data_IF_373487556469
#
_entry.id   IF_373487556469
#
_cell.length_a   1.000
_cell.length_b   1.000
_cell.length_c   1.000
_cell.angle_alpha   90.00
_cell.angle_beta   90.00
_cell.angle_gamma   90.00
#
_symmetry.space_group_name_H-M   'P 1'
#
loop_
_entity.id
_entity.type
_entity.pdbx_description
1 polymer ?
2 polymer ?
3 branched ?
4 water ?
#
# COMPACT_ATOMS: atom_id res chain seq x y z
N UNK A 1 22.36 10.26 -13.53
CA UNK A 1 21.97 11.31 -12.53
C UNK A 1 22.69 11.09 -11.23
N UNK A 2 22.14 11.66 -10.17
CA UNK A 2 22.70 11.51 -8.84
C UNK A 2 21.95 10.35 -8.20
N UNK A 3 22.71 9.34 -7.78
CA UNK A 3 22.15 8.14 -7.15
C UNK A 3 22.20 8.22 -5.65
N UNK A 4 21.08 7.88 -5.00
CA UNK A 4 21.00 7.89 -3.55
C UNK A 4 20.81 6.46 -3.05
N UNK A 5 21.80 5.93 -2.35
CA UNK A 5 21.73 4.58 -1.84
C UNK A 5 21.47 4.60 -0.34
N UNK A 6 20.47 3.84 0.12
CA UNK A 6 20.14 3.81 1.55
C UNK A 6 20.42 2.47 2.20
N UNK A 7 20.87 2.49 3.45
CA UNK A 7 21.13 1.27 4.18
C UNK A 7 20.71 1.47 5.64
N UNK A 8 20.16 0.42 6.27
CA UNK A 8 19.94 -0.91 5.67
C UNK A 8 18.74 -0.88 4.76
N UNK A 9 18.42 -2.04 4.18
CA UNK A 9 17.27 -2.16 3.29
C UNK A 9 16.04 -2.34 4.16
N UNK A 10 16.18 -3.18 5.17
CA UNK A 10 15.12 -3.48 6.11
C UNK A 10 15.72 -3.30 7.50
N UNK A 11 14.96 -2.75 8.44
CA UNK A 11 15.50 -2.51 9.79
C UNK A 11 14.58 -2.78 10.99
N UNK A 12 14.90 -3.78 11.82
CA UNK A 12 14.11 -4.13 13.00
C UNK A 12 14.58 -3.27 14.18
N UNK A 13 13.63 -2.82 14.98
CA UNK A 13 13.99 -2.00 16.14
C UNK A 13 12.88 -2.10 17.18
N UNK A 14 13.30 -2.24 18.44
CA UNK A 14 12.35 -2.35 19.54
C UNK A 14 11.76 -0.98 19.83
N UNK A 15 10.55 -0.97 20.37
CA UNK A 15 9.89 0.28 20.70
C UNK A 15 10.78 1.00 21.71
N UNK A 16 10.81 2.32 21.67
CA UNK A 16 11.63 3.05 22.61
C UNK A 16 13.11 3.00 22.31
N UNK A 17 13.50 2.13 21.39
CA UNK A 17 14.91 2.00 21.02
C UNK A 17 15.31 3.05 19.98
N UNK A 18 16.57 3.03 19.55
CA UNK A 18 17.05 3.99 18.56
C UNK A 18 17.23 3.33 17.20
N UNK A 19 17.26 4.12 16.15
CA UNK A 19 17.44 3.59 14.81
C UNK A 19 18.13 4.60 13.90
N UNK A 20 19.04 4.12 13.05
CA UNK A 20 19.77 5.00 12.14
C UNK A 20 19.77 4.50 10.71
N UNK A 21 19.26 5.36 9.82
CA UNK A 21 19.20 5.05 8.42
C UNK A 21 20.21 5.96 7.77
N UNK A 22 20.98 5.42 6.83
CA UNK A 22 21.97 6.24 6.16
C UNK A 22 21.65 6.31 4.67
N UNK A 23 22.10 7.40 4.06
CA UNK A 23 21.90 7.66 2.66
C UNK A 23 23.17 8.25 2.08
N UNK A 24 23.70 7.59 1.05
CA UNK A 24 24.93 8.03 0.43
C UNK A 24 24.65 8.39 -1.03
N UNK A 25 25.14 9.53 -1.47
CA UNK A 25 24.92 9.94 -2.86
C UNK A 25 26.14 9.67 -3.73
N UNK A 26 25.92 9.56 -5.03
CA UNK A 26 27.02 9.29 -5.93
C UNK A 26 27.85 10.54 -6.09
N UNK A 27 27.30 11.70 -5.74
CA UNK A 27 28.07 12.92 -5.84
C UNK A 27 27.69 13.98 -4.82
N UNK A 28 28.56 14.98 -4.70
CA UNK A 28 28.39 16.11 -3.79
C UNK A 28 27.07 16.81 -4.02
N UNK A 29 26.33 17.04 -2.92
CA UNK A 29 25.02 17.69 -3.00
C UNK A 29 25.03 19.17 -2.66
N UNK A 30 26.19 19.69 -2.24
CA UNK A 30 26.32 21.10 -1.90
C UNK A 30 25.96 21.94 -3.11
N UNK A 31 24.95 22.79 -2.96
CA UNK A 31 24.51 23.66 -4.04
C UNK A 31 25.35 24.93 -4.08
N UNK A 32 25.42 25.52 -5.26
CA UNK A 32 26.18 26.75 -5.50
C UNK A 32 25.84 27.80 -4.44
N UNK A 33 24.55 27.92 -4.14
CA UNK A 33 24.10 28.89 -3.15
C UNK A 33 24.42 28.39 -1.74
N UNK A 34 25.34 27.43 -1.65
CA UNK A 34 25.73 26.89 -0.36
C UNK A 34 24.72 26.08 0.44
N UNK A 35 23.64 25.64 -0.20
CA UNK A 35 22.64 24.84 0.50
C UNK A 35 22.73 23.40 0.05
N UNK A 36 22.53 22.47 0.97
CA UNK A 36 22.54 21.07 0.61
C UNK A 36 21.08 20.62 0.67
N UNK A 37 20.48 20.40 -0.51
CA UNK A 37 19.09 20.00 -0.57
C UNK A 37 18.87 18.50 -0.43
N UNK A 38 19.11 17.98 0.76
CA UNK A 38 18.92 16.55 1.02
C UNK A 38 17.77 16.40 2.01
N UNK A 39 16.72 15.68 1.62
CA UNK A 39 15.54 15.51 2.46
C UNK A 39 15.21 14.06 2.78
N UNK A 40 14.41 13.84 3.81
CA UNK A 40 14.00 12.50 4.18
C UNK A 40 12.47 12.49 4.27
N UNK A 41 11.85 11.40 3.84
CA UNK A 41 10.40 11.25 3.86
C UNK A 41 9.99 9.93 4.45
N UNK A 42 8.79 9.91 5.01
CA UNK A 42 8.21 8.69 5.58
C UNK A 42 6.92 8.35 4.85
N UNK A 43 6.80 7.11 4.41
CA UNK A 43 5.57 6.67 3.75
C UNK A 43 4.97 5.51 4.53
N UNK A 44 3.96 5.82 5.34
CA UNK A 44 3.32 4.77 6.11
C UNK A 44 2.54 3.89 5.14
N UNK A 45 2.27 2.63 5.55
CA UNK A 45 1.52 1.72 4.67
C UNK A 45 0.26 2.34 4.07
N UNK A 46 0.08 2.15 2.77
CA UNK A 46 -1.10 2.70 2.10
C UNK A 46 -1.26 4.21 2.28
N UNK A 47 -0.19 4.96 2.05
CA UNK A 47 -0.25 6.41 2.20
C UNK A 47 0.79 7.10 1.33
N UNK A 48 0.54 8.38 1.07
CA UNK A 48 1.43 9.22 0.28
C UNK A 48 2.61 9.55 1.18
N UNK A 49 3.80 9.74 0.60
CA UNK A 49 4.96 10.06 1.45
C UNK A 49 4.82 11.38 2.18
N UNK A 50 5.57 11.53 3.26
CA UNK A 50 5.53 12.76 4.04
C UNK A 50 6.92 13.25 4.41
N UNK A 51 7.07 14.56 4.30
CA UNK A 51 8.33 15.23 4.60
C UNK A 51 8.61 15.27 6.10
N UNK A 52 9.80 14.81 6.48
CA UNK A 52 10.20 14.79 7.88
C UNK A 52 11.29 15.82 8.12
N UNK A 53 12.36 15.71 7.34
CA UNK A 53 13.51 16.59 7.45
C UNK A 53 13.78 17.23 6.10
N UNK A 54 14.14 18.50 6.10
CA UNK A 54 14.46 19.17 4.85
C UNK A 54 15.82 19.86 5.01
N UNK A 55 16.61 19.83 3.94
CA UNK A 55 17.94 20.41 3.93
C UNK A 55 18.80 19.79 5.01
N UNK A 56 18.98 18.49 4.92
CA UNK A 56 19.81 17.75 5.86
C UNK A 56 19.36 17.64 7.32
N UNK A 57 19.09 18.76 7.98
CA UNK A 57 18.74 18.70 9.39
C UNK A 57 17.49 19.40 9.93
N UNK A 58 16.78 20.14 9.09
CA UNK A 58 15.59 20.85 9.56
C UNK A 58 14.36 19.97 9.60
N UNK A 59 13.64 20.02 10.71
CA UNK A 59 12.43 19.23 10.84
C UNK A 59 11.26 20.03 10.28
N UNK A 60 10.36 19.35 9.58
CA UNK A 60 9.20 20.01 9.00
C UNK A 60 8.07 20.09 10.04
N UNK A 61 7.06 20.90 9.73
CA UNK A 61 5.91 21.08 10.61
C UNK A 61 5.38 19.82 11.28
N UNK A 62 5.13 19.93 12.58
CA UNK A 62 4.58 18.81 13.32
C UNK A 62 5.45 17.60 13.57
N UNK A 63 6.68 17.62 13.05
CA UNK A 63 7.58 16.50 13.27
C UNK A 63 8.19 16.62 14.67
N UNK A 64 8.20 15.51 15.44
CA UNK A 64 8.75 15.48 16.79
C UNK A 64 10.27 15.62 16.81
N UNK A 65 10.82 15.93 17.98
CA UNK A 65 12.27 16.08 18.15
C UNK A 65 12.96 14.74 17.97
N UNK A 66 12.17 13.67 17.96
CA UNK A 66 12.72 12.33 17.82
C UNK A 66 13.49 12.15 16.52
N UNK A 67 13.18 12.98 15.52
CA UNK A 67 13.82 12.90 14.22
C UNK A 67 14.97 13.88 14.06
N UNK A 68 16.14 13.36 13.74
CA UNK A 68 17.35 14.16 13.57
C UNK A 68 18.07 13.84 12.27
N UNK A 69 18.59 14.88 11.62
CA UNK A 69 19.29 14.68 10.36
C UNK A 69 20.67 15.31 10.35
N UNK A 70 21.66 14.53 9.93
CA UNK A 70 23.01 15.03 9.85
C UNK A 70 23.55 14.73 8.46
N UNK A 71 24.76 15.22 8.18
CA UNK A 71 25.36 14.98 6.89
C UNK A 71 26.85 15.25 6.96
N UNK A 72 27.62 14.65 6.07
CA UNK A 72 29.06 14.87 6.04
C UNK A 72 29.59 14.47 4.66
N UNK A 73 29.65 15.44 3.75
CA UNK A 73 30.14 15.16 2.42
C UNK A 73 29.04 14.54 1.59
N UNK A 74 29.08 13.22 1.44
CA UNK A 74 28.08 12.51 0.65
C UNK A 74 27.30 11.52 1.50
N UNK A 75 27.63 11.44 2.78
CA UNK A 75 26.95 10.51 3.68
C UNK A 75 26.00 11.28 4.57
N UNK A 76 24.75 10.83 4.63
CA UNK A 76 23.74 11.49 5.45
C UNK A 76 23.05 10.45 6.33
N UNK A 77 22.46 10.90 7.43
CA UNK A 77 21.80 9.99 8.34
C UNK A 77 20.58 10.58 9.03
N UNK A 78 19.59 9.71 9.28
CA UNK A 78 18.35 10.07 9.95
C UNK A 78 18.34 9.28 11.25
N UNK A 79 18.16 9.96 12.37
CA UNK A 79 18.15 9.31 13.67
C UNK A 79 16.75 9.36 14.27
N UNK A 80 16.36 8.30 14.96
CA UNK A 80 15.05 8.26 15.60
C UNK A 80 15.22 7.68 17.00
N UNK A 81 15.33 8.55 17.99
CA UNK A 81 15.43 8.07 19.35
C UNK A 81 13.98 7.81 19.74
N UNK A 82 13.76 7.16 20.89
CA UNK A 82 12.41 6.87 21.36
C UNK A 82 11.43 6.37 20.29
N UNK A 83 11.87 5.40 19.47
CA UNK A 83 11.02 4.83 18.42
C UNK A 83 9.70 4.32 19.00
N UNK A 84 8.63 4.42 18.22
CA UNK A 84 7.33 3.95 18.68
C UNK A 84 6.43 3.37 17.59
N UNK A 85 5.28 2.86 18.00
CA UNK A 85 4.31 2.23 17.10
C UNK A 85 4.10 2.89 15.75
N UNK A 86 3.69 4.16 15.76
CA UNK A 86 3.41 4.91 14.54
C UNK A 86 4.57 5.18 13.59
N UNK A 87 5.80 4.91 14.03
CA UNK A 87 6.94 5.18 13.18
C UNK A 87 7.22 4.13 12.13
N UNK A 88 6.42 3.06 12.10
CA UNK A 88 6.66 2.02 11.10
C UNK A 88 6.29 2.52 9.71
N UNK A 89 7.08 2.11 8.73
CA UNK A 89 6.84 2.51 7.36
C UNK A 89 8.16 2.57 6.62
N UNK A 90 8.15 3.08 5.39
CA UNK A 90 9.39 3.18 4.62
C UNK A 90 9.92 4.61 4.62
N UNK A 91 11.23 4.75 4.83
CA UNK A 91 11.87 6.05 4.86
C UNK A 91 12.69 6.30 3.62
N UNK A 92 12.51 7.45 3.01
CA UNK A 92 13.24 7.79 1.80
C UNK A 92 14.09 9.02 1.99
N UNK A 93 15.16 9.11 1.21
CA UNK A 93 16.02 10.27 1.24
C UNK A 93 16.02 10.76 -0.21
N UNK A 94 15.89 12.06 -0.40
CA UNK A 94 15.87 12.61 -1.75
C UNK A 94 16.73 13.85 -1.83
N UNK A 95 17.02 14.26 -3.05
CA UNK A 95 17.85 15.44 -3.25
C UNK A 95 17.26 16.26 -4.37
N UNK A 96 17.26 17.58 -4.19
CA UNK A 96 16.73 18.51 -5.18
C UNK A 96 17.77 19.54 -5.56
N UNK A 97 19.03 19.23 -5.28
CA UNK A 97 20.14 20.09 -5.63
C UNK A 97 20.29 20.03 -7.16
N UNK A 98 19.95 18.89 -7.75
CA UNK A 98 20.02 18.70 -9.20
C UNK A 98 18.69 18.15 -9.68
N UNK A 99 18.71 17.33 -10.72
CA UNK A 99 17.47 16.75 -11.17
C UNK A 99 17.06 15.87 -10.01
N UNK A 100 15.89 16.14 -9.42
CA UNK A 100 15.38 15.38 -8.28
C UNK A 100 15.46 13.87 -8.44
N UNK A 101 16.10 13.21 -7.47
CA UNK A 101 16.19 11.74 -7.47
C UNK A 101 15.86 11.28 -6.05
N UNK A 102 15.45 10.03 -5.91
CA UNK A 102 15.10 9.51 -4.59
C UNK A 102 15.91 8.27 -4.24
N UNK A 103 15.93 7.96 -2.94
CA UNK A 103 16.66 6.80 -2.46
C UNK A 103 15.78 5.55 -2.54
N UNK A 104 16.42 4.39 -2.61
CA UNK A 104 15.68 3.15 -2.69
C UNK A 104 14.66 2.93 -1.60
N UNK A 105 14.94 3.43 -0.40
CA UNK A 105 14.01 3.25 0.69
C UNK A 105 14.51 2.25 1.72
N UNK A 106 13.96 2.34 2.93
CA UNK A 106 14.31 1.47 4.05
C UNK A 106 13.05 1.20 4.87
N UNK A 107 12.69 -0.07 4.98
CA UNK A 107 11.51 -0.47 5.71
C UNK A 107 11.76 -0.61 7.20
N UNK A 108 11.27 0.34 7.98
CA UNK A 108 11.46 0.26 9.41
C UNK A 108 10.40 -0.67 9.96
N UNK A 109 10.83 -1.73 10.62
CA UNK A 109 9.93 -2.71 11.20
C UNK A 109 10.04 -2.70 12.72
N UNK A 110 8.90 -2.70 13.40
CA UNK A 110 8.87 -2.70 14.85
C UNK A 110 9.07 -4.10 15.41
N UNK A 111 10.12 -4.27 16.21
CA UNK A 111 10.44 -5.54 16.84
C UNK A 111 9.67 -5.55 18.16
N UNK A 112 8.76 -6.53 18.33
CA UNK A 112 7.99 -6.63 19.56
C UNK A 112 7.89 -8.05 20.09
N UNK A 113 7.20 -8.20 21.22
CA UNK A 113 7.05 -9.50 21.85
C UNK A 113 6.18 -10.44 21.02
N UNK A 114 6.61 -11.69 20.96
CA UNK A 114 5.88 -12.70 20.22
C UNK A 114 4.39 -12.67 20.51
N UNK A 115 3.59 -13.00 19.49
CA UNK A 115 2.15 -13.01 19.61
C UNK A 115 1.59 -14.27 18.96
N UNK A 116 0.63 -14.90 19.62
CA UNK A 116 0.02 -16.12 19.12
C UNK A 116 -1.11 -15.81 18.16
N UNK A 117 -1.06 -16.42 16.96
CA UNK A 117 -2.09 -16.21 15.94
C UNK A 117 -3.46 -16.68 16.38
N UNK A 118 -4.48 -16.12 15.75
CA UNK A 118 -5.85 -16.48 16.06
C UNK A 118 -6.47 -16.96 14.75
N UNK A 119 -6.53 -18.28 14.61
CA UNK A 119 -7.04 -18.93 13.43
C UNK A 119 -8.57 -18.98 13.24
N UNK A 120 -8.98 -18.72 12.01
CA UNK A 120 -10.37 -18.74 11.59
C UNK A 120 -10.36 -19.43 10.23
N UNK A 121 -11.38 -20.25 9.95
CA UNK A 121 -11.45 -20.92 8.66
C UNK A 121 -12.82 -20.69 8.07
N UNK A 122 -12.84 -20.28 6.80
CA UNK A 122 -14.08 -20.01 6.08
C UNK A 122 -14.28 -20.96 4.91
N UNK A 123 -15.42 -21.65 4.86
CA UNK A 123 -15.64 -22.56 3.73
C UNK A 123 -16.08 -21.69 2.56
N UNK A 124 -16.00 -22.22 1.33
CA UNK A 124 -16.41 -21.43 0.16
C UNK A 124 -17.86 -20.97 0.27
N UNK A 125 -18.19 -19.90 -0.45
CA UNK A 125 -19.55 -19.37 -0.50
C UNK A 125 -20.21 -20.00 -1.71
N UNK A 126 -21.48 -20.38 -1.60
CA UNK A 126 -22.15 -21.00 -2.73
C UNK A 126 -22.12 -20.07 -3.94
N UNK A 127 -21.95 -18.77 -3.67
CA UNK A 127 -21.90 -17.74 -4.70
C UNK A 127 -20.71 -17.90 -5.63
N UNK A 128 -19.71 -18.66 -5.19
CA UNK A 128 -18.51 -18.84 -5.99
C UNK A 128 -18.56 -20.05 -6.94
N UNK A 129 -19.29 -21.08 -6.54
CA UNK A 129 -19.40 -22.31 -7.29
C UNK A 129 -19.59 -22.19 -8.80
N UNK A 130 -20.43 -21.26 -9.24
CA UNK A 130 -20.65 -21.13 -10.67
C UNK A 130 -19.41 -20.70 -11.46
N UNK A 131 -18.38 -20.19 -10.76
CA UNK A 131 -17.15 -19.79 -11.44
C UNK A 131 -16.30 -21.03 -11.73
N UNK A 132 -16.74 -22.17 -11.22
CA UNK A 132 -16.03 -23.42 -11.45
C UNK A 132 -14.92 -23.76 -10.47
N UNK A 133 -14.75 -22.90 -9.46
CA UNK A 133 -13.72 -23.13 -8.47
C UNK A 133 -14.17 -22.77 -7.05
N UNK A 134 -13.61 -23.45 -6.06
CA UNK A 134 -13.95 -23.21 -4.65
C UNK A 134 -12.72 -22.77 -3.86
N UNK A 135 -12.86 -21.70 -3.08
CA UNK A 135 -11.75 -21.20 -2.28
C UNK A 135 -12.04 -21.28 -0.80
N UNK A 136 -11.21 -22.01 -0.08
CA UNK A 136 -11.38 -22.13 1.35
C UNK A 136 -10.28 -21.27 1.95
N UNK A 137 -10.66 -20.40 2.88
CA UNK A 137 -9.69 -19.49 3.49
C UNK A 137 -9.41 -19.75 4.97
N UNK A 138 -8.14 -19.65 5.34
CA UNK A 138 -7.68 -19.84 6.71
C UNK A 138 -6.99 -18.52 7.07
N UNK A 139 -7.55 -17.80 8.03
CA UNK A 139 -7.04 -16.50 8.43
C UNK A 139 -6.27 -16.52 9.73
N UNK A 140 -5.00 -16.13 9.68
CA UNK A 140 -4.16 -16.09 10.86
C UNK A 140 -4.08 -14.64 11.29
N UNK A 141 -4.72 -14.35 12.41
CA UNK A 141 -4.81 -12.99 12.90
C UNK A 141 -3.91 -12.64 14.07
N UNK A 142 -3.47 -11.39 14.07
CA UNK A 142 -2.64 -10.83 15.14
C UNK A 142 -1.51 -11.68 15.71
N UNK A 143 -0.44 -11.84 14.93
CA UNK A 143 0.69 -12.64 15.39
C UNK A 143 2.01 -11.95 15.11
N UNK A 144 3.02 -12.30 15.90
CA UNK A 144 4.35 -11.73 15.73
C UNK A 144 5.34 -12.76 16.23
N UNK A 145 6.44 -12.99 15.49
CA UNK A 145 6.87 -12.38 14.23
C UNK A 145 6.10 -12.77 12.98
N UNK A 146 6.50 -12.15 11.87
CA UNK A 146 5.93 -12.34 10.55
C UNK A 146 5.80 -13.81 10.15
N UNK A 147 6.92 -14.51 10.19
CA UNK A 147 7.01 -15.93 9.85
C UNK A 147 5.90 -16.83 10.36
N UNK A 148 5.41 -17.70 9.49
CA UNK A 148 4.34 -18.62 9.86
C UNK A 148 4.26 -19.71 8.80
N UNK A 149 3.85 -20.90 9.22
CA UNK A 149 3.71 -22.04 8.33
C UNK A 149 2.28 -22.52 8.36
N UNK A 150 1.64 -22.56 7.20
CA UNK A 150 0.28 -23.04 7.13
C UNK A 150 0.29 -24.26 6.22
N UNK A 151 -0.38 -25.31 6.67
CA UNK A 151 -0.47 -26.54 5.88
C UNK A 151 -1.94 -26.92 5.83
N UNK A 152 -2.36 -27.42 4.67
CA UNK A 152 -3.74 -27.83 4.49
C UNK A 152 -3.86 -29.33 4.42
N UNK A 153 -4.93 -29.83 5.02
CA UNK A 153 -5.23 -31.25 5.04
C UNK A 153 -6.66 -31.45 4.59
N UNK A 154 -6.81 -32.18 3.49
CA UNK A 154 -8.11 -32.48 2.91
C UNK A 154 -8.36 -33.96 3.14
N UNK A 155 -9.34 -34.26 3.98
CA UNK A 155 -9.66 -35.65 4.30
C UNK A 155 -8.41 -36.33 4.86
N UNK A 156 -7.68 -35.62 5.72
CA UNK A 156 -6.47 -36.19 6.29
C UNK A 156 -5.24 -35.91 5.46
N UNK A 157 -5.23 -36.30 4.19
CA UNK A 157 -4.09 -36.09 3.31
C UNK A 157 -3.67 -34.64 3.16
N UNK A 158 -2.40 -34.38 3.45
CA UNK A 158 -1.85 -33.05 3.33
C UNK A 158 -1.90 -32.59 1.87
N UNK A 159 -2.28 -31.34 1.66
CA UNK A 159 -2.41 -30.78 0.32
C UNK A 159 -1.52 -29.55 0.17
N UNK A 160 -0.91 -29.38 -1.01
CA UNK A 160 -0.03 -28.22 -1.26
C UNK A 160 -0.41 -27.48 -2.54
N UNK A 161 -0.92 -28.24 -3.50
CA UNK A 161 -1.31 -27.68 -4.79
C UNK A 161 -2.57 -26.81 -4.71
N UNK A 162 -2.44 -25.55 -5.13
CA UNK A 162 -3.59 -24.65 -5.12
C UNK A 162 -3.64 -23.68 -3.95
N UNK A 163 -2.52 -23.55 -3.24
CA UNK A 163 -2.48 -22.66 -2.09
C UNK A 163 -1.83 -21.33 -2.42
N UNK A 164 -2.31 -20.28 -1.78
CA UNK A 164 -1.76 -18.95 -1.98
C UNK A 164 -1.81 -18.18 -0.67
N UNK A 165 -0.62 -17.82 -0.18
CA UNK A 165 -0.48 -17.09 1.08
C UNK A 165 -0.13 -15.64 0.85
N UNK A 166 -0.74 -14.77 1.64
CA UNK A 166 -0.51 -13.34 1.50
C UNK A 166 -0.59 -12.67 2.86
N UNK A 167 0.36 -11.77 3.12
CA UNK A 167 0.44 -11.05 4.39
C UNK A 167 -0.03 -9.61 4.32
N UNK A 168 -0.27 -9.05 5.51
CA UNK A 168 -0.66 -7.67 5.64
C UNK A 168 0.59 -6.97 6.13
N UNK A 169 0.54 -5.64 6.20
CA UNK A 169 1.66 -4.88 6.71
C UNK A 169 1.62 -4.99 8.23
N UNK A 170 2.60 -4.37 8.88
CA UNK A 170 2.65 -4.37 10.33
C UNK A 170 1.56 -3.39 10.75
N UNK A 171 0.86 -3.69 11.84
CA UNK A 171 -0.21 -2.81 12.29
C UNK A 171 0.38 -1.63 13.07
N UNK A 172 -0.13 -0.45 12.79
CA UNK A 172 0.34 0.78 13.44
C UNK A 172 0.05 0.84 14.93
N UNK A 173 -1.09 0.30 15.33
CA UNK A 173 -1.49 0.30 16.72
C UNK A 173 -0.75 -0.73 17.57
N UNK A 174 -0.82 -2.02 17.20
CA UNK A 174 -0.16 -3.07 18.00
C UNK A 174 1.03 -3.82 17.40
N UNK A 175 1.48 -3.42 16.21
CA UNK A 175 2.64 -4.03 15.57
C UNK A 175 2.60 -5.52 15.29
N UNK A 176 1.42 -6.06 14.99
CA UNK A 176 1.30 -7.48 14.69
C UNK A 176 0.92 -7.65 13.22
N UNK A 177 1.12 -8.85 12.69
CA UNK A 177 0.72 -9.12 11.30
C UNK A 177 -0.51 -10.01 11.28
N UNK A 178 -1.10 -10.12 10.11
CA UNK A 178 -2.25 -10.98 9.91
C UNK A 178 -1.92 -11.66 8.60
N UNK A 179 -2.52 -12.81 8.35
CA UNK A 179 -2.21 -13.50 7.12
C UNK A 179 -3.27 -14.53 6.76
N UNK A 180 -3.55 -14.60 5.46
CA UNK A 180 -4.56 -15.53 4.96
C UNK A 180 -4.02 -16.54 3.98
N UNK A 181 -4.38 -17.80 4.20
CA UNK A 181 -3.97 -18.86 3.29
C UNK A 181 -5.22 -19.27 2.53
N UNK A 182 -5.17 -19.15 1.21
CA UNK A 182 -6.32 -19.50 0.42
C UNK A 182 -6.09 -20.73 -0.43
N UNK A 183 -6.95 -21.71 -0.25
CA UNK A 183 -6.87 -22.96 -1.01
C UNK A 183 -8.00 -22.93 -2.04
N UNK A 184 -7.63 -22.98 -3.32
CA UNK A 184 -8.61 -22.94 -4.40
C UNK A 184 -8.66 -24.22 -5.22
N UNK A 185 -9.78 -24.93 -5.14
CA UNK A 185 -9.97 -26.16 -5.88
C UNK A 185 -11.00 -25.90 -6.94
N UNK A 186 -11.32 -26.92 -7.72
CA UNK A 186 -12.35 -26.79 -8.74
C UNK A 186 -13.63 -27.21 -8.02
N UNK A 187 -14.76 -26.69 -8.48
CA UNK A 187 -16.07 -27.00 -7.92
C UNK A 187 -16.18 -28.49 -7.51
N UNK A 188 -16.01 -29.38 -8.48
CA UNK A 188 -16.11 -30.82 -8.24
C UNK A 188 -15.06 -31.42 -7.29
N UNK A 189 -13.81 -31.02 -7.47
CA UNK A 189 -12.71 -31.49 -6.63
C UNK A 189 -13.12 -31.28 -5.17
N UNK A 190 -13.60 -30.08 -4.88
CA UNK A 190 -14.06 -29.71 -3.55
C UNK A 190 -15.25 -30.55 -3.06
N UNK A 191 -16.06 -31.02 -4.01
CA UNK A 191 -17.24 -31.82 -3.65
C UNK A 191 -16.95 -33.32 -3.53
N UNK A 192 -15.71 -33.70 -3.77
CA UNK A 192 -15.34 -35.10 -3.66
C UNK A 192 -14.67 -35.37 -2.31
N UNK A 193 -14.61 -34.33 -1.47
CA UNK A 193 -14.02 -34.44 -0.12
C UNK A 193 -14.98 -33.82 0.88
N UNK A 194 -14.72 -34.03 2.16
CA UNK A 194 -15.63 -33.47 3.16
C UNK A 194 -14.97 -32.79 4.36
N UNK A 195 -13.79 -33.27 4.74
CA UNK A 195 -13.08 -32.67 5.87
C UNK A 195 -11.92 -31.81 5.40
N UNK A 196 -11.98 -30.53 5.73
CA UNK A 196 -10.92 -29.61 5.35
C UNK A 196 -10.25 -29.00 6.57
N UNK A 197 -8.98 -29.33 6.75
CA UNK A 197 -8.22 -28.84 7.87
C UNK A 197 -7.02 -28.03 7.44
N UNK A 198 -6.63 -27.09 8.28
CA UNK A 198 -5.45 -26.31 8.02
C UNK A 198 -4.75 -26.23 9.36
N UNK A 199 -3.45 -26.50 9.34
CA UNK A 199 -2.66 -26.46 10.56
C UNK A 199 -1.66 -25.32 10.45
N UNK A 200 -1.63 -24.48 11.48
CA UNK A 200 -0.72 -23.35 11.50
C UNK A 200 0.38 -23.65 12.51
N UNK A 201 1.62 -23.36 12.12
CA UNK A 201 2.74 -23.59 13.00
C UNK A 201 3.54 -22.30 13.12
N UNK A 202 3.56 -21.75 14.34
CA UNK A 202 4.28 -20.51 14.62
C UNK A 202 5.39 -20.81 15.62
N UNK A 203 6.16 -19.76 15.95
CA UNK A 203 7.24 -19.86 16.90
C UNK A 203 6.65 -20.02 18.31
N UNK A 204 5.55 -19.33 18.55
CA UNK A 204 4.89 -19.34 19.85
C UNK A 204 4.21 -20.65 20.26
N UNK A 205 4.51 -21.75 19.58
CA UNK A 205 3.86 -23.02 19.94
C UNK A 205 4.43 -24.21 19.21
N UNK A 206 4.68 -25.28 19.95
CA UNK A 206 5.22 -26.52 19.38
C UNK A 206 4.08 -27.19 18.61
N UNK A 207 2.95 -27.34 19.29
CA UNK A 207 1.75 -27.96 18.73
C UNK A 207 1.06 -26.98 17.77
N UNK A 208 0.86 -27.39 16.51
CA UNK A 208 0.21 -26.59 15.49
C UNK A 208 -1.20 -26.15 15.85
N UNK A 209 -1.54 -24.91 15.53
CA UNK A 209 -2.90 -24.45 15.79
C UNK A 209 -3.69 -25.05 14.65
N UNK A 210 -4.73 -25.80 14.98
CA UNK A 210 -5.53 -26.47 13.96
C UNK A 210 -6.99 -26.06 13.98
N UNK A 211 -7.49 -25.67 12.80
CA UNK A 211 -8.89 -25.26 12.62
C UNK A 211 -9.43 -26.08 11.47
N UNK A 212 -10.68 -26.52 11.57
CA UNK A 212 -11.26 -27.35 10.51
C UNK A 212 -12.78 -27.28 10.41
N UNK A 213 -13.31 -27.75 9.28
CA UNK A 213 -14.75 -27.77 9.04
C UNK A 213 -15.10 -28.95 8.15
N UNK A 214 -16.34 -29.41 8.26
CA UNK A 214 -16.82 -30.51 7.45
C UNK A 214 -18.10 -30.01 6.82
N UNK A 215 -18.45 -30.55 5.64
CA UNK A 215 -19.67 -30.13 4.97
C UNK A 215 -20.91 -30.87 5.51
N UNK B 1 -5.17 24.56 5.26
CA UNK B 1 -4.54 23.22 5.49
C UNK B 1 -4.37 22.48 4.16
N UNK B 2 -3.14 22.58 3.64
CA UNK B 2 -2.79 21.98 2.37
C UNK B 2 -3.42 20.62 2.09
N UNK B 3 -4.08 20.53 0.94
CA UNK B 3 -4.69 19.31 0.48
C UNK B 3 -4.63 19.28 -1.05
N UNK B 4 -3.92 18.29 -1.57
CA UNK B 4 -3.78 18.12 -3.02
C UNK B 4 -4.57 16.86 -3.40
N UNK B 5 -5.12 16.83 -4.61
CA UNK B 5 -5.90 15.68 -5.02
C UNK B 5 -5.86 15.35 -6.51
N UNK B 6 -5.22 14.23 -6.83
CA UNK B 6 -5.07 13.75 -8.20
C UNK B 6 -6.26 12.90 -8.62
N UNK B 7 -6.39 12.67 -9.93
CA UNK B 7 -7.47 11.88 -10.46
C UNK B 7 -7.25 11.65 -11.94
N UNK B 8 -8.00 10.72 -12.52
CA UNK B 8 -7.88 10.44 -13.94
C UNK B 8 -6.99 9.28 -14.30
N UNK B 9 -6.88 8.31 -13.41
CA UNK B 9 -6.04 7.15 -13.69
C UNK B 9 -6.84 5.96 -14.15
N UNK B 10 -6.16 4.99 -14.75
CA UNK B 10 -6.81 3.79 -15.22
C UNK B 10 -5.85 2.97 -16.07
N UNK B 11 -6.41 2.11 -16.92
CA UNK B 11 -5.63 1.25 -17.80
C UNK B 11 -5.54 1.82 -19.22
N UNK B 12 -4.34 1.81 -19.82
CA UNK B 12 -4.11 2.33 -21.18
C UNK B 12 -3.28 1.29 -21.95
N UNK B 13 -3.14 1.45 -23.27
CA UNK B 13 -2.39 0.50 -24.10
C UNK B 13 -0.92 0.86 -24.36
N UNK B 14 -0.51 -0.12 -24.51
CA UNK B 14 0.69 0.38 -24.86
C UNK B 14 0.40 1.15 -26.09
N UNK B 15 -0.15 1.81 -26.66
CA UNK B 15 0.48 3.10 -26.43
C UNK B 15 -0.49 4.27 -26.60
N UNK B 16 -1.40 4.43 -25.64
CA UNK B 16 -2.38 5.50 -25.71
C UNK B 16 -2.06 6.81 -25.01
N UNK B 17 -3.11 7.55 -24.69
CA UNK B 17 -2.98 8.82 -24.03
C UNK B 17 -3.86 8.87 -22.79
N UNK B 18 -3.53 9.78 -21.88
CA UNK B 18 -4.31 9.91 -20.66
C UNK B 18 -3.93 11.22 -19.99
N UNK B 19 -4.91 11.91 -19.42
CA UNK B 19 -4.62 13.17 -18.78
C UNK B 19 -4.90 13.10 -17.29
N UNK B 20 -3.93 13.51 -16.49
CA UNK B 20 -4.10 13.50 -15.06
C UNK B 20 -4.52 14.88 -14.58
N UNK B 21 -5.32 14.90 -13.51
CA UNK B 21 -5.81 16.16 -12.95
C UNK B 21 -5.42 16.26 -11.49
N UNK B 22 -5.01 17.45 -11.08
CA UNK B 22 -4.67 17.66 -9.69
C UNK B 22 -5.31 18.94 -9.24
N UNK B 23 -5.98 18.88 -8.10
CA UNK B 23 -6.65 20.04 -7.56
C UNK B 23 -6.08 20.31 -6.18
N UNK B 24 -5.50 21.49 -6.01
CA UNK B 24 -4.93 21.86 -4.72
C UNK B 24 -5.78 22.91 -4.04
N UNK B 25 -5.74 22.93 -2.71
CA UNK B 25 -6.52 23.89 -1.94
C UNK B 25 -5.89 23.99 -0.56
N UNK B 26 -6.04 25.14 0.09
CA UNK B 26 -5.45 25.31 1.41
C UNK B 26 -4.20 26.18 1.37
N UNK B 27 -4.00 26.84 0.24
CA UNK B 27 -2.85 27.73 0.07
C UNK B 27 -3.00 28.50 -1.23
N UNK B 28 -2.36 29.67 -1.30
CA UNK B 28 -2.43 30.47 -2.51
C UNK B 28 -1.71 29.65 -3.56
N UNK B 29 -2.49 28.88 -4.31
CA UNK B 29 -2.00 28.00 -5.36
C UNK B 29 -1.02 28.66 -6.34
N UNK B 30 -1.33 29.88 -6.78
CA UNK B 30 -0.48 30.58 -7.74
C UNK B 30 0.95 30.88 -7.29
N UNK B 31 1.18 30.85 -5.97
CA UNK B 31 2.49 31.14 -5.39
C UNK B 31 3.49 30.01 -5.38
N UNK B 32 3.09 28.81 -5.79
CA UNK B 32 3.99 27.66 -5.76
C UNK B 32 4.21 26.91 -7.07
N UNK B 33 5.34 26.22 -7.15
CA UNK B 33 5.62 25.42 -8.32
C UNK B 33 4.92 24.12 -8.01
N UNK B 34 4.53 23.41 -9.05
CA UNK B 34 3.84 22.15 -8.85
C UNK B 34 4.63 21.03 -9.48
N UNK B 35 4.53 19.84 -8.88
CA UNK B 35 5.30 18.71 -9.37
C UNK B 35 4.47 17.47 -9.68
N UNK B 36 5.14 16.50 -10.27
CA UNK B 36 4.56 15.21 -10.58
C UNK B 36 5.67 14.20 -10.39
N UNK B 37 5.41 13.24 -9.50
CA UNK B 37 6.35 12.19 -9.19
C UNK B 37 5.63 10.86 -9.22
N UNK B 38 6.13 9.92 -10.01
CA UNK B 38 5.50 8.63 -10.09
C UNK B 38 6.31 7.64 -9.28
N UNK B 39 5.63 6.62 -8.75
CA UNK B 39 6.29 5.60 -7.94
C UNK B 39 6.04 4.23 -8.52
N UNK B 40 6.98 3.73 -9.31
CA UNK B 40 6.83 2.40 -9.91
C UNK B 40 7.28 1.31 -8.97
N UNK B 41 6.70 0.10 -9.11
CA UNK B 41 7.11 -1.00 -8.23
C UNK B 41 8.53 -1.41 -8.59
N UNK B 42 8.87 -1.24 -9.87
CA UNK B 42 10.19 -1.59 -10.39
C UNK B 42 11.23 -0.48 -10.33
N UNK B 43 10.81 0.78 -10.23
CA UNK B 43 11.78 1.86 -10.16
C UNK B 43 11.52 2.88 -9.05
N UNK B 44 10.89 2.44 -7.97
CA UNK B 44 10.62 3.33 -6.86
C UNK B 44 10.17 4.72 -7.29
N UNK B 45 10.42 5.69 -6.42
CA UNK B 45 10.03 7.08 -6.67
C UNK B 45 10.83 7.72 -7.80
N UNK B 46 10.10 8.25 -8.76
CA UNK B 46 10.73 8.88 -9.92
C UNK B 46 10.08 10.22 -10.24
N UNK B 47 10.87 11.30 -10.13
CA UNK B 47 10.38 12.63 -10.44
C UNK B 47 10.07 12.68 -11.92
N UNK B 48 8.86 13.13 -12.27
CA UNK B 48 8.45 13.20 -13.66
C UNK B 48 8.58 14.58 -14.28
N UNK B 49 7.83 15.54 -13.76
CA UNK B 49 7.85 16.89 -14.32
C UNK B 49 7.50 17.98 -13.32
N UNK B 50 7.82 19.21 -13.70
CA UNK B 50 7.57 20.38 -12.87
C UNK B 50 7.10 21.58 -13.69
N UNK B 51 6.26 22.41 -13.08
CA UNK B 51 5.80 23.62 -13.75
C UNK B 51 6.01 24.74 -12.74
N UNK B 52 6.38 25.92 -13.23
CA UNK B 52 6.63 27.03 -12.33
C UNK B 52 5.54 28.08 -12.32
N UNK B 53 5.87 29.27 -11.81
CA UNK B 53 4.91 30.36 -11.70
C UNK B 53 4.61 31.11 -12.99
N UNK B 54 3.65 32.03 -12.91
CA UNK B 54 3.23 32.83 -14.05
C UNK B 54 4.33 33.83 -14.37
N UNK B 55 4.90 34.41 -13.33
CA UNK B 55 5.98 35.36 -13.50
C UNK B 55 7.13 34.65 -14.20
N UNK B 56 7.05 33.32 -14.25
CA UNK B 56 8.09 32.52 -14.86
C UNK B 56 7.73 32.10 -16.27
N UNK B 57 6.70 32.74 -16.82
CA UNK B 57 6.22 32.42 -18.17
C UNK B 57 5.65 31.01 -18.09
N UNK B 58 5.46 30.51 -16.88
CA UNK B 58 4.96 29.16 -16.66
C UNK B 58 5.96 28.16 -17.22
N UNK B 59 7.23 28.31 -16.82
CA UNK B 59 8.28 27.42 -17.27
C UNK B 59 8.03 25.97 -16.86
N UNK B 60 8.42 25.04 -17.71
CA UNK B 60 8.26 23.61 -17.41
C UNK B 60 9.59 22.89 -17.51
N UNK B 61 9.72 21.82 -16.76
CA UNK B 61 10.93 21.00 -16.76
C UNK B 61 10.47 19.56 -16.67
N UNK B 62 10.95 18.72 -17.59
CA UNK B 62 10.56 17.31 -17.59
C UNK B 62 11.73 16.36 -17.38
N UNK B 63 11.39 15.15 -16.93
CA UNK B 63 12.39 14.12 -16.69
C UNK B 63 12.77 13.57 -18.06
N UNK B 64 14.06 13.35 -18.27
CA UNK B 64 14.56 12.85 -19.54
C UNK B 64 13.72 11.71 -20.14
N UNK B 65 13.29 10.78 -19.29
CA UNK B 65 12.51 9.64 -19.75
C UNK B 65 11.11 9.96 -20.29
N UNK B 66 10.67 11.21 -20.16
CA UNK B 66 9.35 11.58 -20.65
C UNK B 66 9.36 12.83 -21.51
N UNK B 67 10.54 13.37 -21.79
CA UNK B 67 10.60 14.58 -22.61
C UNK B 67 9.94 14.35 -23.95
N UNK B 68 8.94 15.17 -24.26
CA UNK B 68 8.26 15.03 -25.53
C UNK B 68 6.95 14.28 -25.48
N UNK B 69 6.78 13.37 -24.52
CA UNK B 69 5.55 12.62 -24.43
C UNK B 69 4.56 13.20 -23.44
N UNK B 70 5.09 13.69 -22.32
CA UNK B 70 4.25 14.27 -21.26
C UNK B 70 4.25 15.79 -21.35
N UNK B 71 3.16 16.40 -20.91
CA UNK B 71 3.05 17.85 -20.90
C UNK B 71 2.31 18.26 -19.63
N UNK B 72 2.93 19.14 -18.84
CA UNK B 72 2.33 19.59 -17.61
C UNK B 72 1.85 21.02 -17.77
N UNK B 73 0.58 21.23 -17.48
CA UNK B 73 -0.03 22.54 -17.60
C UNK B 73 -0.67 22.88 -16.26
N UNK B 74 -1.11 24.13 -16.10
CA UNK B 74 -1.74 24.52 -14.86
C UNK B 74 -2.83 25.57 -15.10
N UNK B 75 -3.68 25.75 -14.10
CA UNK B 75 -4.77 26.71 -14.16
C UNK B 75 -4.91 27.36 -12.78
N UNK B 76 -4.08 28.37 -12.53
CA UNK B 76 -4.06 29.08 -11.27
C UNK B 76 -5.44 29.56 -10.83
N UNK B 77 -6.30 29.89 -11.79
CA UNK B 77 -7.63 30.36 -11.45
C UNK B 77 -8.44 29.22 -10.82
N UNK B 78 -8.19 27.99 -11.28
CA UNK B 78 -8.90 26.83 -10.75
C UNK B 78 -8.06 26.05 -9.73
N UNK B 79 -6.87 26.54 -9.42
CA UNK B 79 -5.98 25.86 -8.47
C UNK B 79 -5.76 24.40 -8.90
N UNK B 80 -5.51 24.21 -10.19
CA UNK B 80 -5.30 22.87 -10.72
C UNK B 80 -4.06 22.76 -11.60
N UNK B 81 -3.50 21.56 -11.64
CA UNK B 81 -2.33 21.27 -12.46
C UNK B 81 -2.69 19.99 -13.19
N UNK B 82 -2.31 19.92 -14.46
CA UNK B 82 -2.63 18.77 -15.29
C UNK B 82 -1.39 18.09 -15.84
N UNK B 83 -1.56 16.83 -16.23
CA UNK B 83 -0.46 16.09 -16.81
C UNK B 83 -1.00 15.28 -17.97
N UNK B 84 -0.76 15.81 -19.17
CA UNK B 84 -1.17 15.16 -20.41
C UNK B 84 -0.08 14.18 -20.75
N UNK B 85 -0.46 12.92 -20.93
CA UNK B 85 0.53 11.90 -21.24
C UNK B 85 0.14 11.21 -22.54
N UNK B 86 1.07 11.25 -23.49
CA UNK B 86 0.87 10.67 -24.80
C UNK B 86 1.87 9.54 -25.02
N UNK B 87 1.57 8.68 -25.98
CA UNK B 87 2.47 7.59 -26.30
C UNK B 87 2.91 6.81 -25.07
N UNK B 88 1.94 6.37 -24.28
CA UNK B 88 2.24 5.63 -23.05
C UNK B 88 2.86 4.26 -23.32
N UNK B 89 3.65 3.79 -22.35
CA UNK B 89 4.33 2.51 -22.46
C UNK B 89 4.44 1.84 -21.11
N UNK B 90 4.57 0.52 -21.13
CA UNK B 90 4.67 -0.28 -19.92
C UNK B 90 5.41 0.45 -18.81
N UNK B 91 6.54 1.05 -19.18
CA UNK B 91 7.38 1.77 -18.23
C UNK B 91 6.69 2.91 -17.49
N UNK B 92 5.67 3.52 -18.08
CA UNK B 92 4.97 4.62 -17.44
C UNK B 92 4.01 4.14 -16.34
N UNK B 93 3.89 2.82 -16.20
CA UNK B 93 3.02 2.23 -15.18
C UNK B 93 3.54 2.60 -13.80
N UNK B 94 2.63 2.98 -12.91
CA UNK B 94 3.02 3.35 -11.57
C UNK B 94 2.04 4.37 -11.00
N UNK B 95 2.14 4.62 -9.70
CA UNK B 95 1.26 5.59 -9.06
C UNK B 95 1.84 6.98 -9.33
N UNK B 96 0.98 7.90 -9.70
CA UNK B 96 1.43 9.24 -9.97
C UNK B 96 1.00 10.18 -8.86
N UNK B 97 1.96 10.90 -8.31
CA UNK B 97 1.67 11.84 -7.22
C UNK B 97 1.86 13.26 -7.69
N UNK B 98 0.99 14.12 -7.19
CA UNK B 98 1.06 15.54 -7.48
C UNK B 98 1.49 16.20 -6.18
N UNK B 99 2.66 16.80 -6.18
CA UNK B 99 3.19 17.42 -4.98
C UNK B 99 3.41 18.91 -5.17
N UNK B 100 3.68 19.61 -4.08
CA UNK B 100 3.91 21.04 -4.14
C UNK B 100 5.41 21.35 -4.09
N UNK B 101 5.81 22.44 -4.72
CA UNK B 101 7.20 22.86 -4.68
C UNK B 101 7.30 23.76 -3.48
N UNK B 102 7.63 23.16 -2.34
CA UNK B 102 7.72 23.93 -1.11
C UNK B 102 8.72 25.07 -1.04
N UNK B 103 8.37 26.03 -0.19
CA UNK B 103 9.21 27.20 0.04
C UNK B 103 10.56 26.78 0.60
N UNK B 104 10.58 25.64 1.31
CA UNK B 104 11.79 25.10 1.93
C UNK B 104 12.74 24.33 1.02
N UNK B 105 12.40 24.23 -0.27
CA UNK B 105 13.24 23.50 -1.20
C UNK B 105 12.98 22.00 -1.27
N UNK B 106 11.77 21.59 -0.95
CA UNK B 106 11.40 20.18 -0.98
C UNK B 106 9.91 20.00 -1.24
N UNK B 107 9.57 18.99 -2.05
CA UNK B 107 8.18 18.69 -2.34
C UNK B 107 7.57 18.37 -0.96
N UNK B 108 6.96 19.40 -0.35
CA UNK B 108 6.38 19.28 0.98
C UNK B 108 5.05 18.58 1.15
N UNK B 109 4.12 18.81 0.23
CA UNK B 109 2.82 18.18 0.34
C UNK B 109 2.45 17.34 -0.88
N UNK B 110 2.03 16.12 -0.64
CA UNK B 110 1.68 15.22 -1.70
C UNK B 110 0.22 14.81 -1.69
N UNK B 111 -0.24 14.37 -2.85
CA UNK B 111 -1.60 13.91 -2.96
C UNK B 111 -1.55 12.46 -2.52
N UNK B 112 -2.69 11.79 -2.48
CA UNK B 112 -2.73 10.40 -2.08
C UNK B 112 -2.25 9.55 -3.25
N UNK B 113 -2.34 10.12 -4.44
CA UNK B 113 -1.92 9.42 -5.65
C UNK B 113 -3.07 8.85 -6.44
N UNK B 114 -2.82 8.59 -7.72
CA UNK B 114 -3.82 7.99 -8.60
C UNK B 114 -3.04 7.04 -9.48
N UNK B 115 -3.39 5.76 -9.45
CA UNK B 115 -2.66 4.75 -10.21
C UNK B 115 -2.88 4.75 -11.74
N UNK B 116 -1.79 4.46 -12.46
CA UNK B 116 -1.80 4.40 -13.92
C UNK B 116 -1.16 3.09 -14.38
N UNK B 117 -1.87 2.33 -15.21
CA UNK B 117 -1.33 1.06 -15.69
C UNK B 117 -1.39 0.99 -17.20
N UNK B 118 -0.24 0.75 -17.82
CA UNK B 118 -0.19 0.63 -19.27
C UNK B 118 -0.03 -0.86 -19.54
N UNK B 119 -0.94 -1.43 -20.32
CA UNK B 119 -0.89 -2.85 -20.61
C UNK B 119 -1.83 -3.18 -21.75
N UNK B 120 -1.59 -4.30 -22.43
CA UNK B 120 -2.45 -4.72 -23.53
C UNK B 120 -3.57 -5.59 -22.95
N UNK B 121 -3.45 -5.91 -21.66
CA UNK B 121 -4.46 -6.70 -20.97
C UNK B 121 -5.65 -5.75 -20.74
N UNK B 122 -6.86 -6.30 -20.77
CA UNK B 122 -8.06 -5.50 -20.57
C UNK B 122 -8.61 -5.55 -19.15
N UNK B 123 -9.40 -4.55 -18.82
CA UNK B 123 -10.01 -4.45 -17.50
C UNK B 123 -10.95 -5.62 -17.17
N UNK B 124 -11.11 -5.86 -15.88
CA UNK B 124 -11.98 -6.90 -15.39
C UNK B 124 -12.37 -6.46 -13.99
N UNK B 125 -13.65 -6.16 -13.80
CA UNK B 125 -14.12 -5.75 -12.48
C UNK B 125 -13.95 -6.98 -11.57
N UNK B 126 -13.77 -6.77 -10.27
CA UNK B 126 -13.60 -7.94 -9.40
C UNK B 126 -14.90 -8.67 -9.05
N UNK B 127 -14.75 -9.91 -8.63
CA UNK B 127 -15.88 -10.71 -8.18
C UNK B 127 -15.69 -10.73 -6.67
N UNK B 128 -16.74 -10.48 -5.90
CA UNK B 128 -16.60 -10.48 -4.45
C UNK B 128 -17.43 -11.53 -3.77
N UNK B 129 -16.79 -12.40 -3.00
CA UNK B 129 -17.49 -13.46 -2.28
C UNK B 129 -17.42 -13.18 -0.79
N UNK B 130 -18.41 -13.66 -0.03
CA UNK B 130 -18.43 -13.45 1.41
C UNK B 130 -17.63 -14.48 2.19
N UNK B 131 -17.03 -14.02 3.28
CA UNK B 131 -16.25 -14.88 4.16
C UNK B 131 -17.02 -14.94 5.46
N UNK B 132 -17.81 -15.99 5.60
CA UNK B 132 -18.64 -16.22 6.76
C UNK B 132 -18.31 -17.55 7.42
N UNK B 133 -18.34 -17.58 8.76
CA UNK B 133 -18.05 -18.80 9.54
C UNK B 133 -18.94 -19.97 9.12
N UNK B 134 -17.80 -19.70 9.39
CA UNK B 134 -18.23 -21.07 9.16
C UNK B 134 -18.67 -21.88 10.37
N UNK B 135 -19.99 -21.90 10.59
CA UNK B 135 -20.65 -22.62 11.68
C UNK B 135 -19.67 -23.35 12.62
N UNK B 136 -19.31 -22.71 13.72
CA UNK B 136 -18.38 -23.29 14.70
C UNK B 136 -18.62 -22.72 16.09
N UNK B 137 -17.77 -23.10 17.05
CA UNK B 137 -17.87 -22.64 18.43
C UNK B 137 -17.02 -21.39 18.65
N UNK B 138 -17.56 -20.42 19.39
CA UNK B 138 -16.88 -19.16 19.66
C UNK B 138 -15.54 -19.28 20.40
N UNK B 139 -14.44 -19.32 19.65
CA UNK B 139 -13.12 -19.41 20.25
C UNK B 139 -12.07 -18.70 19.40
N UNK B 140 -12.31 -17.42 19.12
CA UNK B 140 -11.38 -16.65 18.32
C UNK B 140 -11.81 -15.19 18.19
N UNK B 141 -11.55 -14.41 19.23
CA UNK B 141 -11.91 -12.98 19.26
C UNK B 141 -13.33 -12.73 18.73
N UNK B 142 -14.33 -10.96 18.15
CA UNK B 142 -15.07 -12.06 18.75
C UNK B 142 -15.80 -12.80 17.62
N UNK B 143 -15.83 -12.15 16.45
CA UNK B 143 -16.45 -12.71 15.25
C UNK B 143 -15.78 -12.10 14.02
N UNK B 144 -14.99 -12.92 13.33
CA UNK B 144 -14.29 -12.45 12.15
C UNK B 144 -15.08 -12.70 10.85
N UNK B 145 -15.25 -11.64 10.07
CA UNK B 145 -15.97 -11.69 8.79
C UNK B 145 -15.15 -11.01 7.71
N UNK B 146 -15.37 -11.41 6.46
CA UNK B 146 -14.62 -10.78 5.40
C UNK B 146 -15.19 -10.90 3.99
N UNK B 147 -14.45 -10.31 3.05
CA UNK B 147 -14.83 -10.32 1.63
C UNK B 147 -13.63 -10.77 0.82
N UNK B 148 -13.84 -11.76 -0.02
CA UNK B 148 -12.76 -12.25 -0.86
C UNK B 148 -12.93 -11.62 -2.23
N UNK B 149 -11.90 -10.91 -2.67
CA UNK B 149 -11.92 -10.24 -3.97
C UNK B 149 -11.04 -10.96 -4.98
N UNK B 150 -11.66 -11.50 -6.02
CA UNK B 150 -10.94 -12.26 -7.05
C UNK B 150 -11.14 -11.82 -8.48
N UNK B 151 -10.26 -12.32 -9.32
CA UNK B 151 -10.30 -12.06 -10.74
C UNK B 151 -10.44 -10.64 -11.22
N UNK B 152 -9.71 -9.71 -10.61
CA UNK B 152 -9.80 -8.34 -11.10
C UNK B 152 -8.50 -7.90 -11.74
N UNK B 153 -8.57 -6.84 -12.53
CA UNK B 153 -7.40 -6.32 -13.22
C UNK B 153 -7.79 -4.99 -13.87
N UNK B 154 -6.94 -3.96 -13.71
CA UNK B 154 -5.67 -4.02 -13.00
C UNK B 154 -5.79 -3.81 -11.49
N UNK B 155 -4.82 -3.06 -10.99
CA UNK B 155 -4.74 -2.73 -9.60
C UNK B 155 -4.94 -1.21 -9.52
N UNK B 156 -5.43 -0.72 -8.38
CA UNK B 156 -5.76 -1.53 -7.21
C UNK B 156 -7.26 -1.50 -7.00
N UNK B 157 -7.68 -2.06 -5.86
CA UNK B 157 -9.08 -2.02 -5.46
C UNK B 157 -8.93 -1.65 -4.00
N UNK B 158 -9.80 -0.78 -3.50
CA UNK B 158 -9.71 -0.44 -2.10
C UNK B 158 -10.97 -0.95 -1.43
N UNK B 159 -10.78 -1.63 -0.30
CA UNK B 159 -11.90 -2.15 0.45
C UNK B 159 -12.12 -1.40 1.76
N UNK B 160 -13.36 -0.99 1.98
CA UNK B 160 -13.72 -0.30 3.19
C UNK B 160 -14.91 -1.02 3.79
N UNK B 161 -15.04 -0.96 5.11
CA UNK B 161 -16.14 -1.62 5.78
C UNK B 161 -17.16 -0.61 6.30
N UNK B 162 -18.44 -0.88 6.05
CA UNK B 162 -19.51 0.02 6.47
C UNK B 162 -19.26 1.46 6.02
N UNK B 163 -18.82 1.60 4.76
CA UNK B 163 -18.52 2.89 4.15
C UNK B 163 -17.38 3.63 4.85
N UNK B 164 -16.61 2.89 5.65
CA UNK B 164 -15.50 3.51 6.35
C UNK B 164 -15.81 3.80 7.81
N UNK B 165 -17.09 3.76 8.15
CA UNK B 165 -17.50 4.01 9.53
C UNK B 165 -16.85 2.95 10.41
N UNK B 166 -16.84 1.72 9.92
CA UNK B 166 -16.23 0.61 10.64
C UNK B 166 -14.75 0.57 10.24
N UNK B 167 -13.86 1.01 11.13
CA UNK B 167 -12.43 1.02 10.82
C UNK B 167 -11.49 0.42 11.87
N UNK B 168 -12.03 -0.34 12.82
CA UNK B 168 -11.18 -0.95 13.85
C UNK B 168 -11.00 -2.44 13.65
N UNK B 169 -9.76 -2.89 13.66
CA UNK B 169 -9.49 -4.30 13.49
C UNK B 169 -9.69 -4.77 12.06
N UNK B 170 -9.60 -3.84 11.11
CA UNK B 170 -9.74 -4.18 9.71
C UNK B 170 -8.37 -4.65 9.26
N UNK B 171 -8.34 -5.80 8.60
CA UNK B 171 -7.09 -6.37 8.12
C UNK B 171 -7.20 -6.75 6.66
N UNK B 172 -6.44 -6.09 5.81
CA UNK B 172 -6.47 -6.39 4.38
C UNK B 172 -5.10 -6.85 3.93
N UNK B 173 -5.01 -8.10 3.50
CA UNK B 173 -3.75 -8.65 3.04
C UNK B 173 -3.35 -7.94 1.77
N UNK B 174 -2.19 -8.31 1.28
CA UNK B 174 -1.67 -7.73 0.07
C UNK B 174 -2.31 -8.45 -1.11
N UNK B 175 -2.37 -7.81 -2.27
CA UNK B 175 -2.95 -8.47 -3.42
C UNK B 175 -1.88 -9.37 -4.02
N UNK B 176 -2.30 -10.44 -4.68
CA UNK B 176 -1.36 -11.35 -5.32
C UNK B 176 -1.77 -11.50 -6.77
N UNK B 177 -0.79 -11.51 -7.67
CA UNK B 177 -1.06 -11.67 -9.09
C UNK B 177 -0.94 -13.13 -9.49
N UNK B 178 -2.02 -13.70 -9.99
CA UNK B 178 -1.99 -15.10 -10.44
C UNK B 178 -2.97 -15.36 -11.58
N UNK B 179 -2.52 -16.12 -12.57
CA UNK B 179 -3.33 -16.44 -13.76
C UNK B 179 -3.81 -15.16 -14.43
N UNK B 180 -2.95 -14.16 -14.44
CA UNK B 180 -3.30 -12.90 -15.05
C UNK B 180 -4.30 -12.11 -14.26
N UNK B 181 -4.62 -12.56 -13.05
CA UNK B 181 -5.58 -11.84 -12.23
C UNK B 181 -5.22 -11.66 -10.77
N UNK B 182 -5.63 -10.53 -10.22
CA UNK B 182 -5.35 -10.23 -8.82
C UNK B 182 -6.47 -10.70 -7.93
N UNK B 183 -6.19 -10.69 -6.64
CA UNK B 183 -7.17 -11.08 -5.65
C UNK B 183 -6.57 -10.76 -4.31
N UNK B 184 -7.43 -10.67 -3.32
CA UNK B 184 -6.99 -10.39 -1.96
C UNK B 184 -8.22 -10.61 -1.12
N UNK B 185 -8.10 -10.30 0.16
CA UNK B 185 -9.24 -10.45 1.05
C UNK B 185 -9.07 -9.46 2.15
N UNK B 186 -10.19 -8.97 2.66
CA UNK B 186 -10.19 -8.01 3.74
C UNK B 186 -11.10 -8.57 4.83
N UNK B 187 -10.70 -8.41 6.09
CA UNK B 187 -11.50 -8.92 7.17
C UNK B 187 -11.56 -7.94 8.32
N UNK B 188 -12.61 -8.07 9.10
CA UNK B 188 -12.85 -7.22 10.25
C UNK B 188 -13.32 -8.13 11.39
N UNK B 189 -13.01 -7.75 12.62
CA UNK B 189 -13.45 -8.56 13.74
C UNK B 189 -14.40 -7.74 14.60
N UNK B 190 -15.63 -8.22 14.70
CA UNK B 190 -16.64 -7.55 15.46
C UNK B 190 -17.06 -8.38 16.67
N UNK B 191 -17.71 -7.75 17.66
CA UNK B 191 -18.17 -8.43 18.87
C UNK B 191 -19.26 -9.45 18.57
N UNK B 192 -19.17 -10.60 19.22
CA UNK B 192 -20.12 -11.69 19.06
C UNK B 192 -21.60 -11.27 18.98
N UNK B 193 -21.95 -10.15 19.62
CA UNK B 193 -23.34 -9.68 19.65
C UNK B 193 -23.73 -8.55 18.69
N UNK B 194 -22.75 -7.82 18.16
CA UNK B 194 -23.07 -6.74 17.23
C UNK B 194 -23.43 -7.30 15.86
N UNK B 195 -23.19 -8.59 15.67
CA UNK B 195 -23.49 -9.25 14.40
C UNK B 195 -24.15 -10.59 14.70
N UNK B 196 -25.21 -10.96 13.93
CA UNK B 196 -25.82 -10.20 12.83
C UNK B 196 -26.95 -9.26 13.21
N UNK B 197 -27.18 -9.04 14.50
CA UNK B 197 -28.28 -8.16 14.89
C UNK B 197 -28.13 -6.82 14.17
N UNK B 198 -26.88 -6.46 13.87
CA UNK B 198 -26.59 -5.21 13.17
C UNK B 198 -25.95 -5.57 11.82
N UNK B 199 -26.07 -4.70 10.82
CA UNK B 199 -25.53 -5.00 9.49
C UNK B 199 -24.10 -4.55 9.20
N UNK B 200 -23.33 -5.47 8.61
CA UNK B 200 -21.94 -5.23 8.22
C UNK B 200 -21.86 -5.37 6.71
N UNK B 201 -21.14 -4.48 6.05
CA UNK B 201 -21.01 -4.54 4.60
C UNK B 201 -19.60 -4.12 4.18
N UNK B 202 -19.07 -4.72 3.12
CA UNK B 202 -17.77 -4.29 2.65
C UNK B 202 -18.02 -3.43 1.41
N UNK B 203 -17.17 -2.42 1.22
CA UNK B 203 -17.28 -1.53 0.09
C UNK B 203 -16.02 -1.71 -0.76
N UNK B 204 -16.13 -2.50 -1.81
CA UNK B 204 -15.02 -2.78 -2.71
C UNK B 204 -15.05 -1.84 -3.89
N UNK B 205 -13.97 -1.10 -4.10
CA UNK B 205 -13.91 -0.17 -5.22
C UNK B 205 -12.80 -0.61 -6.18
N UNK B 206 -13.03 -0.41 -7.47
CA UNK B 206 -12.06 -0.77 -8.51
C UNK B 206 -12.05 0.35 -9.55
N UNK B 207 -11.21 1.38 -9.32
CA UNK B 207 -11.07 2.55 -10.20
C UNK B 207 -11.08 2.26 -11.70
N UNK B 208 -10.23 1.33 -12.15
CA UNK B 208 -10.13 1.02 -13.57
C UNK B 208 -11.48 0.75 -14.24
N UNK B 209 -12.35 0.00 -13.57
CA UNK B 209 -13.67 -0.29 -14.14
C UNK B 209 -14.70 0.73 -13.68
N UNK B 210 -14.29 1.67 -12.85
CA UNK B 210 -15.17 2.72 -12.37
C UNK B 210 -16.35 2.14 -11.60
N UNK B 211 -16.18 0.93 -11.06
CA UNK B 211 -17.26 0.30 -10.31
C UNK B 211 -17.01 0.32 -8.81
N UNK B 212 -18.10 0.42 -8.06
CA UNK B 212 -18.05 0.42 -6.61
C UNK B 212 -19.00 -0.70 -6.22
N UNK B 213 -18.48 -1.71 -5.54
CA UNK B 213 -19.29 -2.86 -5.16
C UNK B 213 -19.64 -2.90 -3.66
N UNK B 214 -20.93 -3.03 -3.37
CA UNK B 214 -21.40 -3.07 -2.00
C UNK B 214 -22.02 -4.41 -1.68
N UNK B 215 -21.50 -5.09 -0.67
CA UNK B 215 -22.04 -6.39 -0.31
C UNK B 215 -22.14 -6.51 1.20
N UNK B 216 -23.23 -7.12 1.67
CA UNK B 216 -23.41 -7.26 3.11
C UNK B 216 -23.41 -8.70 3.62
N UNK B 217 -22.52 -9.01 4.58
CA UNK B 217 -22.49 -10.37 5.12
C UNK B 217 -23.62 -10.59 6.12
N UNK B 218 -24.60 -11.38 5.72
CA UNK B 218 -25.70 -11.74 6.61
C UNK B 218 -25.10 -13.03 7.17
N UNK B 219 -25.73 -13.67 8.14
CA UNK B 219 -25.16 -14.89 8.68
C UNK B 219 -25.77 -16.18 8.15
N UNK B 220 -25.66 -16.48 6.83
CA UNK B 220 -26.22 -17.68 6.20
C UNK B 220 -25.56 -19.03 6.56
#
# INVERSE_FOLDING_TARGET
DVVLTQTPLSLPVRLGDQASISCRSSQSLLHSDGNTYLHWYLQKPGQSPKLLIYKVSNRFSGVPDRFSGSGSGTDFTLKISRVEAEDLGVYFCSQTTHVPTFGGGTKLEIKRADAAPTVSIFPPSSEQLTSGGASVVCFLNNFYPKDINVKWKIDGSERQNGVLNSWTDQDSKDSTYSMSSTLTLTKDEYERHNSYTCEATHKTSTSPIVKSFNR
EVKVEESGGGLVQPGGSMKLSCVASGFTFSNYWMEWVRQSPEKGLEWVAEIRLKSNNYATHYAESVKGRFTISRDDSKSSVYLQMNNLRAEDTGIYYCTRGGAVGAMDYWGQGTSVTVSSATTTAPSVYPLVPGCSDTSGSSVTLGCLVKGYFPEPVTVKWNYGALSSGVRTVSSVLQSGFYSLSSLVTVPSSTWPSQTVICNVAHPASKVDLIKEPSGP
#
